data_IF_969468419746
#
_entry.id   IF_969468419746
#
_cell.length_a   1.000
_cell.length_b   1.000
_cell.length_c   1.000
_cell.angle_alpha   90.00
_cell.angle_beta   90.00
_cell.angle_gamma   90.00
#
_symmetry.space_group_name_H-M   'P 1'
#
loop_
_entity.id
_entity.type
_entity.pdbx_description
1 polymer ?
#
# COMPACT_ATOMS: atom_id res chain seq x y z
N UNK A 1 -3.44 15.94 -34.71
CA UNK A 1 -2.77 14.43 -34.84
C UNK A 1 -1.80 14.36 -34.13
N UNK A 2 -0.70 15.05 -33.78
CA UNK A 2 0.39 15.29 -33.21
C UNK A 2 0.01 14.36 -31.88
N UNK A 3 -1.10 15.03 -30.71
CA UNK A 3 -1.50 14.55 -29.67
C UNK A 3 -1.76 13.03 -29.26
N UNK A 4 -2.32 12.26 -30.98
CA UNK A 4 -2.86 11.24 -31.09
C UNK A 4 -1.58 9.96 -30.92
N UNK A 5 -0.86 10.52 -31.66
CA UNK A 5 1.04 9.88 -32.21
C UNK A 5 1.35 9.88 -30.46
N UNK A 6 1.52 11.08 -29.80
CA UNK A 6 2.48 10.83 -28.00
C UNK A 6 1.34 9.41 -27.29
N UNK A 7 -0.03 10.23 -27.68
CA UNK A 7 -1.15 9.01 -26.73
C UNK A 7 -0.58 7.69 -26.86
N UNK A 8 -0.79 7.12 -28.43
CA UNK A 8 -0.33 5.97 -29.23
C UNK A 8 0.92 5.27 -28.94
N UNK A 9 1.57 6.18 -28.73
CA UNK A 9 3.27 5.66 -27.71
C UNK A 9 3.13 5.50 -26.61
N UNK A 10 2.16 6.27 -25.70
CA UNK A 10 2.14 5.79 -24.50
C UNK A 10 1.33 4.59 -24.08
N UNK A 11 0.56 4.28 -25.08
CA UNK A 11 -0.70 2.90 -25.38
C UNK A 11 0.27 1.66 -25.12
N UNK A 12 1.05 1.71 -26.44
CA UNK A 12 2.03 0.49 -26.80
C UNK A 12 3.45 0.67 -25.64
N UNK A 13 3.29 1.81 -25.35
CA UNK A 13 4.55 1.44 -23.70
C UNK A 13 3.93 1.07 -22.47
N UNK A 14 2.31 0.76 -22.45
CA UNK A 14 1.43 0.22 -21.15
C UNK A 14 1.17 -0.95 -21.42
N UNK A 15 1.15 -1.51 -22.81
CA UNK A 15 0.76 -2.56 -23.35
C UNK A 15 2.63 -3.82 -23.38
N UNK A 16 3.54 -2.91 -22.94
CA UNK A 16 5.03 -3.84 -22.99
C UNK A 16 5.31 -3.85 -21.49
N UNK A 17 4.71 -3.11 -20.57
CA UNK A 17 4.88 -3.10 -19.26
C UNK A 17 4.07 -4.24 -18.63
N UNK A 18 2.89 -4.41 -19.32
CA UNK A 18 1.90 -5.42 -19.30
C UNK A 18 2.23 -6.74 -19.32
N UNK A 19 2.77 -6.72 -20.65
CA UNK A 19 3.77 -8.05 -20.94
C UNK A 19 4.95 -8.16 -20.00
N UNK A 20 5.89 -7.62 -19.57
CA UNK A 20 6.56 -7.65 -18.62
C UNK A 20 5.97 -7.96 -16.95
N UNK A 21 5.21 -8.09 -16.74
CA UNK A 21 3.93 -8.45 -15.56
C UNK A 21 4.57 -6.93 -14.58
N UNK A 22 4.25 -6.18 -15.57
CA UNK A 22 3.72 -4.95 -14.18
C UNK A 22 2.46 -5.08 -13.57
N UNK A 23 2.06 -4.30 -12.65
CA UNK A 23 1.04 -4.38 -12.06
C UNK A 23 0.05 -3.61 -12.71
N UNK A 24 -1.60 -3.22 -12.67
CA UNK A 24 -1.94 -2.15 -13.71
C UNK A 24 -2.08 -1.02 -12.50
N UNK A 25 -1.67 -1.07 -11.70
CA UNK A 25 -1.66 0.49 -10.72
C UNK A 25 -0.16 0.97 -11.26
N UNK A 26 0.79 0.54 -11.21
CA UNK A 26 2.37 0.94 -11.79
C UNK A 26 2.08 1.44 -13.16
N UNK A 27 1.66 0.84 -13.86
CA UNK A 27 1.33 1.10 -15.07
C UNK A 27 0.89 2.53 -15.53
N UNK A 28 -0.71 2.21 -14.29
CA UNK A 28 -1.65 4.00 -14.44
C UNK A 28 -0.52 4.87 -13.92
N UNK A 29 -0.10 4.85 -12.79
CA UNK A 29 1.11 5.92 -12.47
C UNK A 29 1.98 6.16 -13.33
N UNK A 30 2.85 5.56 -14.41
CA UNK A 30 3.66 5.98 -15.22
C UNK A 30 3.50 6.26 -16.21
N UNK A 31 1.98 5.79 -16.68
CA UNK A 31 1.24 6.78 -17.77
C UNK A 31 1.07 8.17 -17.44
N UNK A 32 0.51 8.42 -16.00
CA UNK A 32 0.38 9.34 -15.27
C UNK A 32 1.63 10.73 -15.61
N UNK A 33 2.87 10.06 -15.23
CA UNK A 33 4.15 10.78 -15.03
C UNK A 33 4.88 11.21 -16.48
N UNK A 34 4.38 10.51 -17.57
CA UNK A 34 4.50 10.46 -18.95
C UNK A 34 3.51 11.78 -19.51
N UNK A 35 2.26 11.19 -19.51
CA UNK A 35 1.11 12.66 -19.61
C UNK A 35 1.73 13.97 -19.30
N UNK A 36 2.40 13.86 -17.61
CA UNK A 36 2.47 15.01 -17.16
C UNK A 36 3.44 15.57 -17.96
N UNK A 37 4.48 15.10 -17.86
CA UNK A 37 5.46 15.50 -18.86
C UNK A 37 5.17 16.17 -20.79
N UNK A 38 4.60 15.42 -21.02
CA UNK A 38 4.06 15.38 -22.18
C UNK A 38 2.86 17.24 -21.95
N UNK A 39 2.60 17.56 -21.08
CA UNK A 39 1.73 18.05 -20.60
C UNK A 39 2.40 19.70 -20.63
N UNK A 40 3.50 19.39 -19.50
CA UNK A 40 4.47 20.24 -19.73
C UNK A 40 5.31 20.68 -21.17
N UNK A 41 5.74 19.80 -21.72
CA UNK A 41 6.38 19.98 -22.93
C UNK A 41 5.53 20.98 -24.17
N UNK A 42 4.24 20.42 -23.89
CA UNK A 42 3.02 21.52 -24.69
C UNK A 42 3.23 22.47 -23.95
N UNK A 43 3.35 23.01 -22.77
CA UNK A 43 2.99 24.56 -22.12
C UNK A 43 4.60 25.10 -22.61
N UNK A 44 5.74 24.43 -22.74
CA UNK A 44 6.72 25.00 -23.06
C UNK A 44 7.13 24.95 -24.97
N UNK A 45 5.92 25.34 -25.04
CA UNK A 45 6.48 25.26 -26.95
C UNK A 45 6.74 24.35 -27.45
N UNK A 46 7.17 22.75 -26.89
CA UNK A 46 7.05 21.38 -27.57
C UNK A 46 6.52 20.70 -27.94
N UNK A 47 5.77 20.41 -29.29
CA UNK A 47 4.26 19.91 -29.27
C UNK A 47 5.02 18.25 -29.05
N UNK A 48 3.91 17.39 -28.21
CA UNK A 48 4.34 16.29 -27.60
C UNK A 48 3.76 15.11 -29.04
N UNK A 49 4.66 14.45 -29.58
CA UNK A 49 4.53 13.85 -31.02
C UNK A 49 5.46 12.37 -30.54
N UNK A 50 5.39 11.68 -31.57
CA UNK A 50 5.82 10.29 -31.37
C UNK A 50 7.23 10.01 -31.59
N UNK A 51 7.90 11.25 -32.06
CA UNK A 51 9.21 11.67 -32.65
C UNK A 51 9.76 12.56 -31.29
N UNK A 52 8.68 13.40 -30.78
CA UNK A 52 9.57 14.05 -29.74
C UNK A 52 10.83 13.96 -28.86
N UNK A 53 10.65 12.45 -28.21
CA UNK A 53 11.21 11.78 -27.67
C UNK A 53 13.15 11.80 -28.51
N UNK A 54 13.04 11.57 -29.82
CA UNK A 54 14.20 11.68 -30.29
C UNK A 54 14.51 13.03 -30.34
N UNK A 55 14.04 14.12 -30.04
CA UNK A 55 14.84 15.40 -30.18
C UNK A 55 14.75 15.79 -29.11
N UNK A 56 14.88 15.49 -27.72
CA UNK A 56 14.75 15.81 -26.59
C UNK A 56 16.23 16.03 -25.86
N UNK A 57 16.84 16.55 -25.79
CA UNK A 57 18.40 16.97 -25.22
C UNK A 57 18.22 17.01 -23.36
N UNK A 58 19.39 16.49 -22.95
CA UNK A 58 19.40 16.61 -21.66
C UNK A 58 19.24 18.14 -20.95
N UNK A 59 18.81 19.28 -21.28
CA UNK A 59 18.60 20.44 -21.00
C UNK A 59 17.27 20.32 -21.00
N UNK A 60 16.46 19.88 -21.51
CA UNK A 60 14.80 19.83 -21.61
C UNK A 60 14.14 18.96 -20.55
N UNK A 61 15.10 17.90 -19.97
CA UNK A 61 15.00 17.26 -18.64
C UNK A 61 15.42 17.74 -17.32
N UNK A 62 16.65 18.90 -17.28
CA UNK A 62 16.89 19.54 -16.02
C UNK A 62 15.91 20.65 -16.00
N UNK A 63 15.34 21.58 -16.98
CA UNK A 63 14.42 22.08 -17.12
C UNK A 63 12.81 21.79 -16.34
N UNK A 64 12.78 20.38 -16.78
CA UNK A 64 11.40 19.94 -16.51
C UNK A 64 11.76 19.10 -15.12
N UNK A 65 12.70 18.62 -14.63
CA UNK A 65 13.06 18.65 -13.33
C UNK A 65 12.79 19.46 -12.21
N UNK A 66 14.22 20.52 -12.87
CA UNK A 66 13.63 22.30 -12.18
C UNK A 66 12.23 22.72 -11.83
N UNK A 67 11.28 21.80 -12.83
CA UNK A 67 9.71 22.72 -12.92
C UNK A 67 9.47 22.01 -11.91
N UNK A 68 9.57 20.70 -11.54
CA UNK A 68 9.20 20.03 -10.57
C UNK A 68 9.97 19.66 -9.11
N UNK A 69 10.97 20.35 -9.06
CA UNK A 69 11.50 20.44 -7.84
C UNK A 69 11.05 21.99 -7.36
N UNK A 70 11.10 23.36 -8.02
CA UNK A 70 11.00 24.70 -7.33
C UNK A 70 10.34 25.15 -7.33
N UNK A 71 8.78 24.62 -8.66
CA UNK A 71 7.71 25.08 -8.99
C UNK A 71 5.88 24.48 -8.36
N UNK A 72 6.68 22.91 -8.59
CA UNK A 72 5.78 22.05 -7.87
C UNK A 72 5.89 21.26 -6.56
N UNK A 73 7.10 21.48 -6.36
CA UNK A 73 7.36 21.41 -4.83
C UNK A 73 7.51 19.51 -4.78
N UNK A 74 7.98 18.95 -5.75
CA UNK A 74 7.79 17.36 -5.43
C UNK A 74 9.15 17.06 -4.76
N UNK A 75 8.77 15.55 -3.94
CA UNK A 75 9.76 15.63 -3.42
C UNK A 75 10.81 14.76 -4.16
N UNK A 76 12.04 14.42 -3.37
CA UNK A 76 13.17 14.10 -4.21
C UNK A 76 12.63 12.12 -4.47
N UNK A 77 12.01 11.71 -3.94
CA UNK A 77 11.65 10.27 -4.12
C UNK A 77 10.59 9.96 -5.57
N UNK A 78 9.83 10.98 -5.31
CA UNK A 78 8.71 11.70 -6.51
C UNK A 78 9.61 11.69 -7.62
N UNK A 79 10.93 12.56 -7.96
CA UNK A 79 11.26 13.27 -8.92
C UNK A 79 12.20 11.76 -9.31
N UNK A 80 12.54 10.73 -8.42
CA UNK A 80 13.36 9.53 -8.68
C UNK A 80 12.48 8.67 -9.20
N UNK A 81 11.15 8.35 -9.22
CA UNK A 81 10.34 7.97 -9.80
C UNK A 81 10.32 8.27 -11.11
N UNK A 82 9.91 9.71 -10.86
CA UNK A 82 9.51 10.12 -12.46
C UNK A 82 11.15 9.46 -13.70
N UNK A 83 12.00 9.86 -13.02
CA UNK A 83 13.04 9.90 -13.28
C UNK A 83 13.05 8.44 -14.67
N UNK A 84 12.92 7.62 -13.39
CA UNK A 84 13.02 5.72 -14.04
C UNK A 84 12.17 5.64 -14.98
N UNK A 85 10.75 6.79 -14.89
CA UNK A 85 9.74 5.98 -15.99
C UNK A 85 10.18 6.95 -16.86
N UNK A 86 10.49 8.32 -17.08
CA UNK A 86 11.07 9.00 -18.34
C UNK A 86 12.40 7.92 -19.46
N UNK A 87 13.35 7.67 -18.15
CA UNK A 87 14.86 6.55 -18.54
C UNK A 87 13.85 5.24 -19.31
N UNK A 88 13.17 4.59 -18.85
CA UNK A 88 12.08 3.63 -18.91
C UNK A 88 11.41 4.13 -20.80
N UNK A 89 11.27 4.73 -20.70
CA UNK A 89 10.59 5.62 -22.04
C UNK A 89 11.68 5.26 -23.31
N UNK A 90 12.35 6.17 -23.04
CA UNK A 90 13.67 5.99 -23.57
C UNK A 90 13.94 4.22 -24.36
N UNK A 91 14.86 3.56 -23.32
CA UNK A 91 14.53 2.26 -23.30
C UNK A 91 13.89 1.53 -24.09
N UNK A 92 12.35 1.62 -24.04
CA UNK A 92 12.01 0.88 -24.91
C UNK A 92 11.65 1.45 -26.29
N UNK A 93 11.68 2.61 -26.43
CA UNK A 93 12.13 3.33 -27.93
C UNK A 93 12.80 2.38 -28.68
N UNK A 94 14.11 2.72 -27.68
CA UNK A 94 15.46 2.20 -28.37
C UNK A 94 15.98 3.16 -28.82
N UNK A 95 15.78 4.33 -28.55
CA UNK A 95 16.59 5.93 -28.68
C UNK A 95 17.22 6.05 -27.50
N UNK A 96 18.49 7.07 -28.17
CA UNK A 96 19.35 7.65 -27.60
C UNK A 96 18.69 8.52 -25.87
N UNK A 97 19.37 8.05 -25.30
CA UNK A 97 18.79 8.60 -23.67
C UNK A 97 19.47 9.73 -23.08
N UNK A 98 19.33 10.93 -23.54
CA UNK A 98 19.73 12.25 -22.52
C UNK A 98 19.60 12.16 -21.30
N UNK A 99 19.25 11.33 -20.33
CA UNK A 99 18.39 11.30 -18.89
C UNK A 99 20.34 10.68 -18.71
N UNK A 100 20.65 9.61 -19.02
CA UNK A 100 22.16 9.02 -18.73
C UNK A 100 23.22 10.16 -17.94
N UNK A 101 22.94 11.29 -19.01
CA UNK A 101 23.84 12.70 -18.75
C UNK A 101 23.21 13.12 -17.64
N UNK A 102 22.49 12.84 -16.75
CA UNK A 102 22.00 13.61 -15.53
C UNK A 102 22.32 13.13 -14.20
N UNK A 103 23.00 13.84 -13.24
CA UNK A 103 23.12 13.52 -12.19
C UNK A 103 22.00 13.65 -11.55
N UNK A 104 21.26 12.28 -11.10
CA UNK A 104 20.07 12.80 -10.13
C UNK A 104 20.61 11.91 -8.95
N UNK A 105 20.27 12.90 -7.78
CA UNK A 105 20.81 12.37 -6.33
C UNK A 105 19.84 11.13 -6.11
N UNK A 106 20.52 10.19 -6.24
CA UNK A 106 19.60 9.07 -5.61
C UNK A 106 19.71 8.65 -3.85
N UNK A 107 19.03 9.42 -3.32
CA UNK A 107 18.74 9.20 -1.62
C UNK A 107 18.36 7.84 -1.31
N UNK A 108 19.36 7.00 -0.43
CA UNK A 108 19.44 6.13 -0.08
C UNK A 108 17.85 5.38 0.65
N UNK A 109 17.10 4.42 0.43
CA UNK A 109 15.88 5.04 1.50
C UNK A 109 15.78 5.14 2.61
N UNK A 110 15.10 6.06 2.83
CA UNK A 110 15.51 6.73 4.27
C UNK A 110 15.19 5.89 5.56
N UNK A 111 16.34 5.93 6.61
CA UNK A 111 16.43 4.81 7.23
C UNK A 111 15.25 4.61 8.46
N UNK A 112 14.68 3.65 8.89
CA UNK A 112 13.76 3.62 9.76
C UNK A 112 13.29 4.24 10.82
N UNK A 113 12.60 5.37 11.58
CA UNK A 113 12.62 5.76 12.86
C UNK A 113 11.85 5.18 13.80
N UNK A 114 11.55 5.75 14.99
CA UNK A 114 10.79 5.21 15.84
C UNK A 114 9.23 5.79 15.22
N UNK A 115 9.12 6.72 14.58
CA UNK A 115 7.75 7.15 14.19
C UNK A 115 7.50 6.39 12.90
N UNK A 116 8.27 5.44 12.41
CA UNK A 116 6.98 4.30 11.81
C UNK A 116 6.94 3.64 11.86
N UNK A 117 6.85 3.08 13.17
CA UNK A 117 6.06 1.94 14.11
C UNK A 117 5.42 2.48 15.17
N UNK A 118 3.71 1.79 15.19
CA UNK A 118 3.10 1.74 16.50
C UNK A 118 4.05 1.62 17.76
N UNK A 119 3.48 2.12 19.19
CA UNK A 119 3.83 1.50 20.18
C UNK A 119 3.02 0.93 20.77
N UNK A 120 3.26 0.04 22.02
CA UNK A 120 2.20 -1.40 22.39
C UNK A 120 0.98 0.03 23.30
N UNK A 121 1.20 1.02 23.42
CA UNK A 121 -0.12 1.97 24.04
C UNK A 121 -0.81 2.45 22.39
N UNK A 122 -0.41 2.90 21.08
CA UNK A 122 -1.15 2.68 20.75
C UNK A 122 -1.89 1.77 19.90
N UNK A 123 -1.59 0.50 19.54
CA UNK A 123 -1.86 -0.57 19.25
C UNK A 123 -3.06 -0.74 20.36
N UNK A 124 -2.37 -1.24 21.23
CA UNK A 124 -4.16 -1.16 22.67
C UNK A 124 -5.31 0.03 22.26
N UNK A 125 -5.08 1.38 22.17
CA UNK A 125 -5.72 2.22 22.11
C UNK A 125 -6.62 2.02 20.69
N UNK A 126 -5.88 1.67 19.63
CA UNK A 126 -6.64 1.14 17.87
C UNK A 126 -7.65 0.23 18.49
N UNK A 127 -6.79 -0.86 18.71
CA UNK A 127 -7.89 -2.49 19.33
C UNK A 127 -9.06 -1.89 20.24
N UNK A 128 -8.75 -0.81 20.99
CA UNK A 128 -10.14 -0.44 22.02
C UNK A 128 -11.21 0.53 20.87
N UNK A 129 -10.93 0.98 20.40
CA UNK A 129 -11.51 2.04 20.28
C UNK A 129 -12.18 1.55 18.51
N UNK A 130 -11.87 0.51 18.33
CA UNK A 130 -12.36 -0.59 16.99
C UNK A 130 -13.20 -1.00 17.45
N UNK A 131 -13.79 -1.54 18.81
CA UNK A 131 -14.85 -2.38 18.96
C UNK A 131 -16.21 -1.07 19.59
N UNK A 132 -15.54 0.21 19.98
CA UNK A 132 -16.46 1.23 20.50
C UNK A 132 -17.33 2.46 19.54
N UNK A 133 -18.18 2.89 20.49
CA UNK A 133 -18.80 3.29 19.70
C UNK A 133 -19.03 5.41 20.32
N UNK A 134 -17.53 5.16 20.90
CA UNK A 134 -16.21 6.61 21.23
C UNK A 134 -15.75 7.34 20.10
N UNK A 135 -16.30 8.64 19.81
CA UNK A 135 -16.06 9.61 19.35
C UNK A 135 -17.01 9.04 17.52
N UNK A 136 -18.03 9.00 17.74
CA UNK A 136 -18.42 8.61 16.12
C UNK A 136 -19.25 9.73 16.10
N UNK A 137 -19.65 10.54 14.95
CA UNK A 137 -20.88 11.31 14.52
C UNK A 137 -22.26 10.62 14.70
N UNK A 138 -23.44 11.95 15.24
CA UNK A 138 -24.13 10.76 15.20
C UNK A 138 -24.62 10.07 13.49
N UNK A 139 -24.17 10.46 12.46
CA UNK A 139 -24.87 9.61 11.34
C UNK A 139 -23.84 8.22 11.35
N UNK A 140 -22.97 8.48 12.22
CA UNK A 140 -21.88 7.16 12.14
C UNK A 140 -22.36 5.78 13.17
N UNK A 141 -22.77 6.57 13.88
CA UNK A 141 -23.33 5.83 14.92
C UNK A 141 -24.30 4.74 14.58
N UNK A 142 -25.47 4.84 13.84
CA UNK A 142 -26.26 3.89 13.88
C UNK A 142 -25.78 2.78 13.09
N UNK A 143 -25.07 3.00 11.99
CA UNK A 143 -24.16 1.65 11.17
C UNK A 143 -23.21 1.01 11.62
N UNK A 144 -21.99 1.84 12.79
CA UNK A 144 -21.56 1.28 13.05
C UNK A 144 -21.35 -0.19 13.42
N UNK A 145 -22.42 -0.51 14.55
CA UNK A 145 -22.22 -1.84 15.24
C UNK A 145 -22.32 -3.40 13.70
N UNK A 146 -22.97 -2.66 12.79
CA UNK A 146 -22.70 -3.26 11.35
C UNK A 146 -20.79 -3.49 10.53
N UNK A 147 -20.32 -2.83 11.22
CA UNK A 147 -19.14 -2.72 10.77
C UNK A 147 -17.93 -3.20 11.99
N UNK A 148 -18.19 -3.01 13.09
CA UNK A 148 -17.12 -3.31 14.20
C UNK A 148 -16.10 -5.00 13.88
N UNK A 149 -17.22 -5.96 13.86
CA UNK A 149 -16.74 -7.12 13.50
C UNK A 149 -15.47 -7.17 12.14
N UNK A 150 -16.09 -6.44 11.21
CA UNK A 150 -15.43 -5.95 9.72
C UNK A 150 -14.07 -5.49 10.21
N UNK A 151 -14.09 -4.06 10.95
CA UNK A 151 -13.10 -3.62 11.19
C UNK A 151 -12.08 -3.84 11.91
N UNK A 152 -12.11 -4.88 13.09
CA UNK A 152 -11.81 -5.14 14.08
C UNK A 152 -10.92 -6.45 13.30
N UNK A 153 -11.41 -7.13 12.39
CA UNK A 153 -10.79 -8.18 11.79
C UNK A 153 -9.38 -7.67 10.93
N UNK A 154 -9.94 -6.43 10.03
CA UNK A 154 -8.68 -5.89 9.28
C UNK A 154 -7.89 -5.08 10.49
N UNK A 155 -8.07 -5.10 10.92
CA UNK A 155 -7.10 -4.41 11.80
C UNK A 155 -6.04 -5.32 12.63
N UNK A 156 -6.80 -6.39 13.25
CA UNK A 156 -5.89 -7.81 13.16
C UNK A 156 -5.25 -8.25 12.55
N UNK A 157 -5.43 -8.45 10.92
CA UNK A 157 -5.16 -8.96 10.22
C UNK A 157 -3.98 -8.29 9.17
N UNK A 158 -3.65 -6.32 9.97
CA UNK A 158 -2.77 -5.58 9.72
C UNK A 158 -1.47 -5.41 10.47
N UNK A 159 -2.20 -5.46 12.25
CA UNK A 159 -1.17 -5.71 13.19
C UNK A 159 -0.57 -6.86 13.57
N UNK A 160 -1.53 -7.66 13.65
CA UNK A 160 -1.15 -9.23 14.33
C UNK A 160 -0.89 -10.05 13.07
N UNK A 161 -0.62 -9.83 12.04
CA UNK A 161 -0.43 -10.88 11.08
C UNK A 161 0.17 -10.27 9.71
N UNK A 162 0.67 -8.73 9.51
CA UNK A 162 1.29 -7.61 8.90
C UNK A 162 0.85 -8.32 7.48
N UNK A 163 -0.44 -8.17 6.80
CA UNK A 163 -1.24 -8.29 5.95
C UNK A 163 -0.67 -6.63 5.32
N UNK A 164 -0.10 -6.57 4.15
CA UNK A 164 -0.56 -5.34 3.47
C UNK A 164 -1.83 -5.03 2.99
N UNK A 165 -2.08 -3.83 2.35
CA UNK A 165 -3.67 -3.56 2.08
C UNK A 165 -4.02 -4.07 1.22
N UNK A 166 -3.09 -4.13 -0.14
CA UNK A 166 -3.13 -5.00 -1.28
C UNK A 166 -3.37 -6.52 -0.79
N UNK A 167 -3.03 -6.95 -0.02
CA UNK A 167 -3.07 -8.30 0.23
C UNK A 167 -4.62 -8.78 1.08
N UNK A 168 -4.62 -7.37 1.77
CA UNK A 168 -6.49 -7.62 2.48
C UNK A 168 -7.30 -7.55 1.43
N UNK A 169 -7.25 -6.41 0.30
CA UNK A 169 -8.43 -6.45 -1.16
C UNK A 169 -8.45 -7.84 -1.81
N UNK A 170 -7.38 -8.53 -1.88
CA UNK A 170 -7.13 -9.50 -2.64
C UNK A 170 -7.75 -11.01 -2.09
N UNK A 171 -8.25 -10.71 -0.41
CA UNK A 171 -8.78 -11.75 0.08
C UNK A 171 -10.39 -12.07 -0.29
N UNK A 172 -10.62 -13.57 -1.00
CA UNK A 172 -11.69 -14.33 -1.16
C UNK A 172 -12.17 -15.06 -0.52
N UNK A 173 -13.30 -16.08 -0.46
CA UNK A 173 -14.02 -16.91 0.67
C UNK A 173 -13.19 -18.05 0.60
N UNK A 174 -12.58 -18.40 -0.84
CA UNK A 174 -11.69 -19.11 -1.35
C UNK A 174 -10.76 -19.24 -0.69
N UNK A 175 -10.28 -18.37 -0.40
CA UNK A 175 -8.61 -18.17 0.46
C UNK A 175 -8.79 -18.48 1.74
N UNK A 176 -10.20 -18.14 2.44
CA UNK A 176 -10.64 -18.49 3.75
C UNK A 176 -10.88 -20.22 4.22
N UNK A 177 -9.85 -20.56 4.89
CA UNK A 177 -10.43 -22.29 5.27
C UNK A 177 -10.59 -22.29 6.80
N UNK A 178 -11.65 -22.15 7.69
CA UNK A 178 -12.01 -22.08 8.93
C UNK A 178 -11.53 -23.41 10.01
N UNK A 179 -11.69 -24.73 8.77
CA UNK A 179 -11.59 -26.24 9.17
C UNK A 179 -10.60 -26.05 9.81
N UNK A 180 -9.35 -25.81 8.94
CA UNK A 180 -7.90 -25.07 9.19
C UNK A 180 -7.06 -24.16 10.05
N UNK A 181 -8.59 -23.18 10.68
CA UNK A 181 -8.08 -22.04 11.43
C UNK A 181 -6.63 -21.25 10.08
N UNK A 182 -7.23 -21.24 8.75
CA UNK A 182 -5.96 -20.48 7.73
C UNK A 182 -6.31 -19.15 6.84
N UNK A 183 -5.14 -18.68 6.92
CA UNK A 183 -5.75 -17.68 5.12
C UNK A 183 -4.45 -18.06 4.39
N UNK A 184 -5.11 -18.19 3.24
CA UNK A 184 -4.52 -18.27 2.04
C UNK A 184 -3.99 -16.96 0.97
N UNK A 185 -2.51 -16.42 1.20
CA UNK A 185 -2.16 -15.19 0.83
C UNK A 185 -2.16 -15.49 -1.12
N UNK A 186 -3.33 -15.13 -1.65
CA UNK A 186 -2.82 -15.31 -3.70
C UNK A 186 -1.38 -14.86 -3.78
N UNK A 187 -0.62 -15.12 -4.78
CA UNK A 187 0.61 -14.66 -5.66
C UNK A 187 -0.04 -13.57 -6.31
N UNK A 188 -1.19 -13.48 -6.62
CA UNK A 188 -1.83 -12.19 -7.43
C UNK A 188 -1.74 -10.60 -6.27
N UNK A 189 -1.60 -10.90 -4.84
CA UNK A 189 -1.28 -9.84 -4.30
C UNK A 189 -0.31 -9.61 -3.86
N UNK A 190 0.98 -10.64 -3.68
CA UNK A 190 1.91 -10.63 -2.97
C UNK A 190 2.82 -11.73 -3.24
N UNK A 191 3.55 -12.43 -2.28
CA UNK A 191 4.14 -13.75 -1.93
C UNK A 191 3.13 -14.60 -1.35
N UNK A 192 2.65 -15.60 -2.42
CA UNK A 192 1.35 -16.76 -1.92
C UNK A 192 2.53 -17.35 -0.30
N UNK A 193 1.73 -17.57 0.14
CA UNK A 193 1.94 -18.02 1.74
C UNK A 193 0.38 -18.54 2.45
N UNK A 194 0.46 -19.19 3.19
CA UNK A 194 -0.29 -19.75 4.39
C UNK A 194 -0.41 -19.19 5.66
N UNK A 195 -1.07 -18.22 5.93
CA UNK A 195 -1.02 -17.46 7.41
C UNK A 195 -1.82 -18.54 8.61
N UNK A 196 -1.66 -19.07 9.01
CA UNK A 196 -2.24 -19.75 10.96
C UNK A 196 -2.80 -18.46 11.74
N UNK A 197 -4.18 -18.68 11.53
CA UNK A 197 -4.66 -17.82 12.69
C UNK A 197 -5.17 -18.16 14.34
N UNK A 198 -5.25 -17.74 15.07
CA UNK A 198 -5.42 -17.80 16.50
C UNK A 198 -6.89 -18.07 16.32
N UNK A 199 -7.16 -19.13 16.78
CA UNK A 199 -8.93 -19.32 17.64
C UNK A 199 -9.67 -18.48 17.32
N UNK A 200 -9.37 -16.95 18.25
CA UNK A 200 -10.03 -15.82 18.84
C UNK A 200 -10.24 -15.35 17.11
N UNK A 201 -9.37 -14.52 16.24
CA UNK A 201 -9.19 -14.37 15.53
C UNK A 201 -10.03 -15.20 14.30
N UNK A 202 -9.67 -16.66 14.51
CA UNK A 202 -10.72 -17.13 13.47
C UNK A 202 -12.70 -16.81 14.02
N UNK A 203 -12.99 -16.71 15.28
CA UNK A 203 -13.65 -16.85 15.63
C UNK A 203 -14.28 -15.85 15.67
N UNK A 204 -13.29 -14.24 15.44
CA UNK A 204 -14.09 -12.92 14.91
C UNK A 204 -13.77 -12.45 13.64
N UNK A 205 -13.28 -13.37 12.43
CA UNK A 205 -13.54 -13.35 11.06
C UNK A 205 -15.22 -14.20 10.94
N UNK A 206 -15.25 -15.48 11.34
CA UNK A 206 -16.38 -15.86 11.53
C UNK A 206 -17.83 -15.14 11.47
N UNK A 207 -17.20 -14.52 13.32
CA UNK A 207 -18.50 -13.65 13.25
C UNK A 207 -18.98 -12.36 12.32
N UNK A 208 -17.57 -11.89 11.92
CA UNK A 208 -17.91 -10.63 10.79
C UNK A 208 -18.73 -11.73 9.41
N UNK A 209 -18.23 -12.75 8.90
CA UNK A 209 -18.87 -13.36 7.94
C UNK A 209 -20.51 -13.02 8.04
N UNK A 210 -20.68 -14.05 9.41
CA UNK A 210 -21.68 -13.99 9.69
C UNK A 210 -23.02 -12.58 9.70
N UNK A 211 -22.35 -12.01 10.32
CA UNK A 211 -22.75 -10.24 10.53
C UNK A 211 -23.68 -9.88 9.36
N UNK A 212 -22.78 -10.60 8.00
CA UNK A 212 -23.54 -10.23 6.91
C UNK A 212 -24.98 -10.10 6.56
N UNK A 213 -26.02 -9.48 5.82
CA UNK A 213 -27.60 -10.11 5.62
C UNK A 213 -27.10 -11.41 4.69
N UNK A 214 -27.72 -12.27 4.80
CA UNK A 214 -27.36 -13.28 4.06
C UNK A 214 -27.66 -13.09 2.50
N UNK A 215 -28.85 -12.17 2.18
CA UNK A 215 -28.95 -11.72 0.64
C UNK A 215 -27.58 -10.99 -0.30
N UNK A 216 -26.77 -10.70 0.85
CA UNK A 216 -25.14 -9.51 0.35
C UNK A 216 -24.46 -10.75 0.88
N UNK A 217 -24.00 -11.43 1.48
CA UNK A 217 -23.46 -12.81 2.00
C UNK A 217 -22.69 -13.00 1.19
N UNK A 218 -21.23 -12.83 0.97
CA UNK A 218 -20.11 -13.54 0.29
C UNK A 218 -20.56 -15.00 0.40
N UNK A 219 -20.36 -16.11 -0.59
CA UNK A 219 -20.62 -17.19 -0.84
C UNK A 219 -19.40 -18.31 -0.40
N UNK A 220 -19.37 -18.92 0.74
CA UNK A 220 -18.16 -19.35 1.56
C UNK A 220 -17.69 -20.81 0.16
N UNK A 221 -16.14 -20.68 0.08
CA UNK A 221 -15.64 -21.22 -0.93
C UNK A 221 -15.41 -20.73 -2.65
N UNK A 222 -16.53 -19.72 -2.51
CA UNK A 222 -16.52 -18.68 -3.66
C UNK A 222 -14.88 -17.85 -3.81
N UNK A 223 -15.18 -17.23 -5.39
CA UNK A 223 -14.48 -16.13 -5.50
C UNK A 223 -14.93 -14.29 -4.79
N UNK A 224 -16.05 -14.81 -4.17
CA UNK A 224 -16.61 -13.24 -3.68
C UNK A 224 -15.43 -12.74 -2.74
N UNK A 225 -15.56 -10.93 -2.78
CA UNK A 225 -14.63 -10.45 -1.98
C UNK A 225 -14.50 -10.83 -0.61
N UNK A 226 -13.76 -11.06 0.72
CA UNK A 226 -13.98 -11.28 1.89
C UNK A 226 -14.44 -10.18 2.37
N UNK A 227 -13.59 -9.14 2.39
CA UNK A 227 -14.46 -7.69 2.91
C UNK A 227 -14.86 -7.24 1.96
N UNK A 228 -16.19 -6.74 2.23
CA UNK A 228 -17.34 -6.27 1.40
C UNK A 228 -17.26 -4.77 1.50
N UNK A 229 -17.30 -3.45 0.64
CA UNK A 229 -17.76 -2.33 0.91
C UNK A 229 -19.20 -1.80 1.12
N UNK A 230 -18.81 -0.90 1.98
CA UNK A 230 -20.49 -0.84 2.61
C UNK A 230 -20.74 0.97 2.34
N UNK A 231 -22.16 1.13 1.88
CA UNK A 231 -22.94 2.86 1.23
C UNK A 231 -23.16 3.29 2.77
N UNK A 232 -22.65 4.22 3.21
CA UNK A 232 -22.85 5.02 4.83
C UNK A 232 -23.98 5.46 4.30
N UNK A 233 -24.42 5.87 3.00
CA UNK A 233 -25.66 7.11 3.42
C UNK A 233 -27.10 6.16 3.00
N UNK A 234 -26.79 4.82 2.67
CA UNK A 234 -27.81 3.84 2.37
C UNK A 234 -27.98 3.14 3.45
N UNK A 235 -26.69 2.65 4.34
CA UNK A 235 -26.70 1.67 5.49
C UNK A 235 -26.67 0.48 5.39
N UNK A 236 -26.40 -0.01 4.48
CA UNK A 236 -26.29 -1.60 3.67
C UNK A 236 -24.79 -1.57 2.97
N UNK A 237 -24.80 -3.16 2.68
CA UNK A 237 -23.98 -3.59 1.78
C UNK A 237 -23.94 -3.33 0.44
N UNK A 238 -22.71 -3.08 -0.14
CA UNK A 238 -22.78 -2.81 -1.46
C UNK A 238 -22.40 -4.00 -2.61
N UNK A 239 -23.37 -3.53 -3.86
CA UNK A 239 -23.27 -5.41 -4.49
C UNK A 239 -23.49 -4.81 -6.23
N UNK A 240 -22.81 -5.53 -6.84
CA UNK A 240 -22.33 -4.84 -8.13
C UNK A 240 -23.05 -6.06 -9.08
N UNK A 241 -24.12 -5.57 -9.60
CA UNK A 241 -25.37 -5.84 -10.15
C UNK A 241 -24.92 -6.60 -11.46
N UNK A 242 -23.67 -6.12 -12.12
CA UNK A 242 -23.08 -6.40 -13.31
C UNK A 242 -22.42 -7.84 -13.50
N UNK A 243 -21.95 -8.33 -12.06
CA UNK A 243 -21.51 -9.44 -11.64
C UNK A 243 -22.21 -10.47 -10.63
N UNK A 244 -23.41 -9.72 -10.04
CA UNK A 244 -24.64 -10.42 -9.67
C UNK A 244 -23.03 -11.13 -8.51
N UNK A 245 -22.66 -10.10 -7.51
CA UNK A 245 -21.64 -10.28 -6.58
C UNK A 245 -21.62 -9.16 -5.57
N UNK A 246 -21.11 -9.41 -4.61
CA UNK A 246 -20.80 -8.28 -3.07
C UNK A 246 -19.69 -7.50 -3.74
N UNK A 247 -19.75 -6.31 -3.31
CA UNK A 247 -18.66 -5.62 -3.92
C UNK A 247 -17.27 -5.05 -2.74
N UNK A 248 -15.91 -5.69 -3.35
CA UNK A 248 -14.92 -5.67 -2.50
C UNK A 248 -14.49 -4.17 -1.75
N UNK A 249 -14.12 -4.30 -0.94
CA UNK A 249 -13.74 -3.28 -0.12
C UNK A 249 -12.49 -2.54 -0.85
N UNK A 250 -12.00 -1.70 -1.14
CA UNK A 250 -10.65 -1.30 -1.46
C UNK A 250 -9.96 -0.31 -0.83
N UNK A 251 -8.36 -0.43 -0.89
CA UNK A 251 -7.56 0.03 -0.10
C UNK A 251 -8.04 1.30 0.18
N UNK A 252 -8.07 1.88 -0.53
CA UNK A 252 -8.56 3.70 -0.47
C UNK A 252 -9.46 3.61 0.89
N UNK A 253 -10.72 2.78 0.52
CA UNK A 253 -11.69 3.10 1.82
C UNK A 253 -11.00 2.36 3.18
N UNK A 254 -10.22 1.14 3.23
CA UNK A 254 -9.55 0.65 4.38
C UNK A 254 -8.27 1.87 5.05
N UNK A 255 -7.95 2.54 4.00
CA UNK A 255 -7.19 3.96 4.70
C UNK A 255 -7.47 4.77 5.27
N UNK A 256 -8.86 5.24 4.51
CA UNK A 256 -10.07 6.16 5.48
C UNK A 256 -10.74 5.53 6.54
N UNK A 257 -10.91 4.35 7.21
CA UNK A 257 -10.97 3.69 8.09
C UNK A 257 -10.07 3.36 8.74
N UNK A 258 -8.87 3.31 8.75
CA UNK A 258 -7.66 3.34 9.76
C UNK A 258 -7.45 4.82 10.11
N UNK A 259 -7.83 5.92 8.81
CA UNK A 259 -7.73 7.28 9.30
C UNK A 259 -8.47 7.95 10.88
N UNK A 260 -9.83 7.22 10.57
CA UNK A 260 -10.93 7.35 11.10
C UNK A 260 -10.56 6.45 12.41
N UNK A 261 -10.46 5.18 13.02
CA UNK A 261 -10.04 4.78 14.00
C UNK A 261 -8.54 5.58 14.62
N UNK A 262 -7.68 5.85 14.12
CA UNK A 262 -6.44 6.88 14.53
C UNK A 262 -6.78 7.94 15.06
N UNK A 263 -7.82 8.80 14.46
CA UNK A 263 -8.02 10.08 15.02
C UNK A 263 -9.26 9.59 16.22
N UNK A 264 -10.01 8.80 16.43
CA UNK A 264 -11.06 8.72 17.40
C UNK A 264 -10.00 8.04 18.62
N UNK A 265 -9.10 7.54 18.60
CA UNK A 265 -8.47 6.58 19.10
C UNK A 265 -7.21 8.42 20.12
N UNK A 266 -7.49 9.48 19.54
CA UNK A 266 -6.52 10.30 19.77
C UNK A 266 -5.32 10.09 19.38
N UNK A 267 -4.81 9.39 18.60
CA UNK A 267 -3.57 8.90 17.86
C UNK A 267 -2.49 9.89 17.03
N UNK A 268 -1.21 10.26 17.26
CA UNK A 268 -0.95 11.01 16.40
C UNK A 268 -1.28 10.86 14.76
N UNK A 269 -0.97 11.90 13.97
CA UNK A 269 -1.27 11.77 12.44
C UNK A 269 -0.38 10.66 11.94
N UNK A 270 -0.92 10.80 10.61
CA UNK A 270 0.15 10.13 10.04
C UNK A 270 0.13 8.28 10.11
N UNK A 271 0.06 7.60 11.00
CA UNK A 271 -0.55 6.26 11.00
C UNK A 271 -1.05 5.50 10.07
N UNK A 272 -0.80 4.41 9.38
CA UNK A 272 -1.50 3.59 8.03
C UNK A 272 -0.91 2.15 8.49
N UNK A 273 -1.49 1.27 7.87
CA UNK A 273 -1.23 0.10 7.43
C UNK A 273 0.32 -0.37 7.29
N UNK A 274 1.08 0.83 6.40
CA UNK A 274 2.62 0.39 6.51
C UNK A 274 3.10 0.59 7.98
N UNK A 275 3.12 1.74 8.99
CA UNK A 275 2.93 1.69 10.47
C UNK A 275 2.61 0.03 10.86
N UNK A 276 1.53 -0.33 10.93
CA UNK A 276 1.26 -2.28 11.42
C UNK A 276 2.19 -2.85 11.05
N UNK A 277 2.54 -2.91 9.71
CA UNK A 277 3.50 -3.71 9.27
C UNK A 277 4.87 -3.94 9.60
N UNK A 278 5.40 -2.67 9.52
CA UNK A 278 6.94 -2.35 9.95
C UNK A 278 7.02 -3.00 11.72
N UNK A 279 5.74 -2.52 12.23
CA UNK A 279 5.65 -2.83 13.88
C UNK A 279 5.70 -4.38 13.93
N UNK A 280 4.86 -5.16 12.97
CA UNK A 280 5.17 -6.36 13.41
C UNK A 280 6.23 -7.47 12.89
N UNK A 281 6.71 -6.84 11.66
CA UNK A 281 7.73 -7.19 11.30
C UNK A 281 9.54 -7.02 12.20
N UNK A 282 9.31 -6.06 13.36
CA UNK A 282 10.29 -5.48 14.50
C UNK A 282 9.65 -6.26 15.35
N UNK A 283 8.41 -6.89 15.59
CA UNK A 283 8.17 -7.75 16.65
C UNK A 283 8.75 -9.10 16.62
N UNK A 284 8.60 -9.56 15.16
CA UNK A 284 9.43 -10.85 14.86
C UNK A 284 10.59 -10.75 15.36
N UNK A 285 10.90 -9.59 14.70
CA UNK A 285 13.02 -9.47 15.28
C UNK A 285 13.08 -9.49 16.87
N UNK A 286 12.36 -8.59 17.67
CA UNK A 286 12.37 -8.94 19.02
C UNK A 286 12.20 -10.33 19.95
N UNK A 287 11.40 -10.98 18.66
CA UNK A 287 11.24 -12.28 19.49
C UNK A 287 12.07 -13.34 18.91
N UNK A 288 12.90 -12.51 18.46
CA UNK A 288 14.33 -13.63 17.87
C UNK A 288 13.89 -15.02 16.77
N UNK A 289 12.92 -14.70 15.73
CA UNK A 289 12.83 -15.29 14.82
C UNK A 289 13.51 -15.44 14.01
N UNK A 290 13.65 -16.91 13.95
CA UNK A 290 14.59 -16.81 12.41
C UNK A 290 14.16 -16.51 10.92
N UNK A 291 15.49 -15.75 10.07
CA UNK A 291 15.10 -14.42 9.03
C UNK A 291 14.27 -15.08 7.82
N UNK A 292 14.80 -16.59 8.07
CA UNK A 292 14.35 -17.34 6.88
C UNK A 292 12.27 -17.27 7.03
N UNK A 293 12.20 -17.46 8.67
CA UNK A 293 10.75 -17.24 8.79
C UNK A 293 10.00 -16.03 8.67
N UNK A 294 10.79 -15.19 9.00
CA UNK A 294 10.39 -13.83 9.13
C UNK A 294 10.19 -13.31 7.55
N UNK A 295 11.10 -13.76 6.41
CA UNK A 295 10.91 -13.69 5.06
C UNK A 295 9.71 -13.99 4.84
N UNK A 296 8.69 -15.30 4.81
CA UNK A 296 7.80 -16.37 4.51
C UNK A 296 6.61 -15.68 5.44
N UNK A 297 6.38 -15.49 7.03
CA UNK A 297 5.38 -14.63 7.33
C UNK A 297 5.52 -13.65 7.07
N UNK A 298 6.25 -12.28 6.43
CA UNK A 298 6.09 -11.26 5.91
C UNK A 298 5.97 -11.02 4.57
N UNK A 299 5.93 -12.22 3.90
CA UNK A 299 5.67 -12.28 2.86
C UNK A 299 6.51 -11.27 2.03
N UNK A 300 8.25 -11.35 1.81
CA UNK A 300 9.26 -10.78 1.13
C UNK A 300 9.24 -11.81 0.38
N UNK A 301 10.20 -10.95 -0.96
CA UNK A 301 10.83 -11.63 -1.72
C UNK A 301 11.77 -11.75 -1.96
N UNK A 302 12.38 -11.47 -0.99
CA UNK A 302 13.92 -11.58 -1.01
C UNK A 302 14.36 -10.80 0.71
N UNK A 303 15.53 -11.47 1.46
CA UNK A 303 16.36 -10.51 2.41
C UNK A 303 16.39 -9.31 2.53
N UNK A 304 17.06 -9.16 1.17
CA UNK A 304 17.41 -7.01 1.49
C UNK A 304 15.91 -6.85 2.08
N UNK A 305 15.12 -6.29 1.94
CA UNK A 305 13.92 -6.02 2.33
C UNK A 305 14.22 -5.82 3.90
N UNK A 306 14.66 -7.03 4.29
CA UNK A 306 15.03 -7.05 5.88
C UNK A 306 15.99 -6.30 6.94
N UNK A 307 16.71 -6.15 5.81
CA UNK A 307 17.81 -4.87 6.35
C UNK A 307 17.66 -3.77 6.96
N UNK A 308 16.71 -3.25 6.72
CA UNK A 308 16.58 -1.86 7.43
C UNK A 308 15.83 -2.25 8.73
N UNK A 309 15.31 -3.14 8.85
CA UNK A 309 14.91 -3.32 10.08
C UNK A 309 15.79 -3.78 11.00
N UNK A 310 16.53 -4.77 10.68
CA UNK A 310 18.01 -5.60 11.09
C UNK A 310 18.09 -4.22 11.99
N UNK A 311 18.91 -2.89 10.98
CA UNK A 311 19.99 -1.49 11.18
C UNK A 311 19.06 -1.22 11.97
N UNK A 312 17.33 -0.63 11.92
CA UNK A 312 16.93 -0.11 13.08
C UNK A 312 16.81 -0.90 14.51
N UNK A 313 16.63 -1.95 14.28
CA UNK A 313 16.94 -2.68 15.84
C UNK A 313 17.71 -3.01 16.57
N UNK A 314 19.36 -3.14 15.67
CA UNK A 314 20.76 -2.93 15.99
C UNK A 314 20.54 -1.15 16.93
N UNK A 315 20.54 -0.17 16.05
CA UNK A 315 20.68 1.10 16.61
C UNK A 315 20.11 1.49 18.08
N UNK A 316 19.06 0.69 17.85
CA UNK A 316 17.93 0.81 19.44
C UNK A 316 18.61 0.26 20.21
N UNK A 317 19.25 -0.95 20.01
CA UNK A 317 20.31 -1.70 21.31
C UNK A 317 20.98 -0.89 21.72
N UNK A 318 22.13 -0.30 20.66
CA UNK A 318 23.20 0.47 21.29
C UNK A 318 22.71 2.16 21.69
N UNK A 319 21.65 2.57 21.11
CA UNK A 319 21.24 3.69 21.94
C UNK A 319 20.64 3.66 23.44
N UNK A 320 20.48 2.43 23.63
CA UNK A 320 19.68 1.86 24.82
C UNK A 320 21.09 1.44 26.01
N UNK A 321 21.46 0.98 25.23
CA UNK A 321 22.97 0.97 26.11
C UNK A 321 23.36 1.68 26.54
N UNK A 322 23.99 2.93 25.62
CA UNK A 322 24.91 3.42 25.95
C UNK A 322 23.99 5.22 26.88
N UNK A 323 22.71 5.02 26.57
CA UNK A 323 21.14 6.06 27.82
C UNK A 323 21.67 5.18 28.99
N UNK A 324 21.90 3.78 29.78
CA UNK A 324 22.65 3.00 30.53
C UNK A 324 23.61 3.49 31.15
N UNK A 325 24.56 3.12 30.45
CA UNK A 325 25.74 3.70 30.93
C UNK A 325 26.18 5.34 31.65
N UNK A 326 25.48 5.93 30.18
CA UNK A 326 25.45 7.41 31.04
C UNK A 326 24.47 8.02 32.26
N UNK A 327 23.55 6.97 32.63
CA UNK A 327 22.78 7.08 33.79
C UNK A 327 23.27 6.19 35.23
N UNK A 328 24.45 5.78 35.20
CA UNK A 328 25.56 5.51 36.55
C UNK A 328 26.62 6.19 36.55
N UNK A 329 26.86 6.84 35.38
CA UNK A 329 27.97 7.68 35.29
C UNK A 329 27.60 9.08 36.37
#
# INVERSE_FOLDING_TARGET
METTEFHDTIQAFSIFLLNKGRKPSTIKRYVYDIEDFGHWLKKNQKLPSSNIWATLCTKDYEDYFFDLKKNRHYSEKTMHRVFIVLNRMHHFLNIPNPLKNMEISIQPDRRLRDEDFISSDEEKRLKHIVSSLEGLSEKQRPVRPLLIDRNIVILNLLIDYGLSLQELTALTLHHVHFETNTLSIPATAGVERTIALTNEDKKQLYAYYKSIPEPVRPKYHSHDPLFIAFDFNRGAYRWVYENDAPKGLTEIAIQKMIRLEVSRANLRKGISGQHFRNTYILNLIKKETPESEIIKLAGFKSKVSLKRYYQYAENRKNALXKAFFLFFL
#
